data_IF_017482325706
#
_entry.id   IF_017482325706
#
_cell.length_a   1.000
_cell.length_b   1.000
_cell.length_c   1.000
_cell.angle_alpha   90.00
_cell.angle_beta   90.00
_cell.angle_gamma   90.00
#
_symmetry.space_group_name_H-M   'P 1'
#
loop_
_entity.id
_entity.type
_entity.pdbx_description
1 polymer ?
#
# COMPACT_ATOMS: atom_id res chain seq x y z
N UNK A 1 -0.85 6.41 10.28
CA UNK A 1 -1.63 5.40 9.64
C UNK A 1 -2.94 4.88 9.86
N UNK A 2 -3.70 4.68 8.64
CA UNK A 2 -4.72 4.32 8.80
C UNK A 2 -4.97 3.18 9.80
N UNK A 3 -6.10 3.48 10.85
CA UNK A 3 -6.49 2.70 12.00
C UNK A 3 -6.94 1.29 11.44
N UNK A 4 -7.75 1.30 10.56
CA UNK A 4 -7.86 -0.10 9.69
C UNK A 4 -7.35 -0.98 9.57
N UNK A 5 -6.09 -0.17 8.90
CA UNK A 5 -4.44 -1.01 8.12
C UNK A 5 -3.80 -1.21 9.09
N UNK A 6 -3.49 -0.98 10.37
CA UNK A 6 -2.98 -1.59 11.21
C UNK A 6 -3.54 -2.26 12.02
N UNK A 7 -4.68 -2.64 12.06
CA UNK A 7 -5.50 -3.56 12.29
C UNK A 7 -5.20 -4.85 11.65
N UNK A 8 -5.63 -4.64 9.99
CA UNK A 8 -5.66 -5.78 8.82
C UNK A 8 -3.95 -6.19 8.92
N UNK A 9 -3.52 -5.66 8.99
CA UNK A 9 -1.91 -5.78 9.33
C UNK A 9 -1.29 -6.87 10.20
N UNK A 10 -2.14 -6.38 11.53
CA UNK A 10 -1.78 -7.44 12.79
C UNK A 10 -2.51 -8.80 12.23
N UNK A 11 -3.46 -8.78 12.00
CA UNK A 11 -4.32 -9.66 11.64
C UNK A 11 -3.80 -10.87 11.00
N UNK A 12 -3.26 -10.25 9.67
CA UNK A 12 -1.96 -10.79 8.57
C UNK A 12 -0.93 -11.63 9.44
N UNK A 13 -0.50 -10.58 9.89
CA UNK A 13 0.96 -11.19 10.83
C UNK A 13 0.99 -12.35 12.18
N UNK A 14 -0.17 -12.38 12.69
CA UNK A 14 -0.59 -13.38 13.56
C UNK A 14 -1.05 -14.71 12.60
N UNK A 15 -1.84 -14.26 11.50
CA UNK A 15 -2.13 -15.58 10.51
C UNK A 15 -0.62 -16.27 9.57
N UNK A 16 0.27 -15.38 9.45
CA UNK A 16 1.37 -15.68 8.91
C UNK A 16 2.15 -16.57 10.06
N UNK A 17 2.14 -16.20 11.54
CA UNK A 17 3.10 -16.74 12.19
C UNK A 17 2.49 -18.40 12.41
N UNK A 18 0.92 -18.51 12.40
CA UNK A 18 0.23 -19.11 13.07
C UNK A 18 0.14 -20.51 11.71
N UNK A 19 0.88 -19.66 10.39
CA UNK A 19 0.91 -21.05 9.48
C UNK A 19 2.23 -21.47 8.96
N UNK A 20 3.36 -20.31 9.55
CA UNK A 20 4.62 -20.73 9.79
C UNK A 20 5.10 -22.04 10.60
N UNK A 21 4.63 -22.06 11.83
CA UNK A 21 4.58 -22.86 12.45
C UNK A 21 4.16 -24.48 12.14
N UNK A 22 2.82 -24.02 11.73
CA UNK A 22 2.43 -25.58 11.00
C UNK A 22 3.25 -25.96 10.34
N UNK A 23 3.54 -24.95 9.30
CA UNK A 23 4.91 -25.59 8.14
C UNK A 23 6.01 -26.29 8.88
N UNK A 24 6.13 -25.89 10.38
CA UNK A 24 7.70 -26.05 10.88
C UNK A 24 7.37 -27.73 11.74
N UNK A 25 5.87 -28.36 11.82
CA UNK A 25 5.67 -29.38 12.44
C UNK A 25 5.27 -30.22 11.62
N UNK A 26 5.56 -30.02 10.36
CA UNK A 26 5.56 -31.05 8.99
C UNK A 26 7.31 -32.19 9.31
N UNK A 27 6.93 -33.28 8.59
CA UNK A 27 7.88 -34.43 9.05
C UNK A 27 8.91 -33.84 8.33
N UNK A 28 10.21 -33.86 9.49
CA UNK A 28 11.63 -33.60 7.93
C UNK A 28 11.91 -34.57 6.90
N UNK A 29 11.69 -35.81 6.78
CA UNK A 29 11.09 -36.21 5.98
C UNK A 29 10.35 -35.74 3.95
N UNK A 30 9.55 -34.54 4.74
CA UNK A 30 8.49 -34.60 3.91
C UNK A 30 9.06 -32.95 3.48
N UNK A 31 10.48 -32.42 3.60
CA UNK A 31 11.11 -31.05 3.93
C UNK A 31 10.67 -30.06 2.67
N UNK A 32 10.42 -30.92 1.29
CA UNK A 32 9.89 -30.09 0.24
C UNK A 32 8.89 -29.45 0.69
N UNK A 33 7.56 -30.02 0.84
CA UNK A 33 6.63 -29.36 1.18
C UNK A 33 6.57 -28.10 2.34
N UNK A 34 7.40 -27.69 3.16
CA UNK A 34 7.67 -26.65 3.69
C UNK A 34 8.36 -25.57 3.63
N UNK A 35 9.49 -25.97 2.84
CA UNK A 35 10.16 -25.07 1.60
C UNK A 35 8.79 -24.57 0.68
N UNK A 36 8.21 -25.22 0.05
CA UNK A 36 7.16 -24.88 -1.32
C UNK A 36 6.15 -23.82 -0.48
N UNK A 37 5.70 -24.07 1.07
CA UNK A 37 4.75 -23.34 1.69
C UNK A 37 5.70 -22.30 2.12
N UNK A 38 6.50 -21.92 2.45
CA UNK A 38 7.19 -20.83 2.93
C UNK A 38 7.64 -19.83 1.97
N UNK A 39 7.72 -20.43 0.74
CA UNK A 39 7.67 -19.82 -0.63
C UNK A 39 7.02 -19.12 -1.05
N UNK A 40 5.59 -19.88 -1.11
CA UNK A 40 4.19 -19.13 -1.25
C UNK A 40 4.33 -18.10 -0.25
N UNK A 41 3.94 -18.42 0.77
CA UNK A 41 3.83 -17.63 1.62
C UNK A 41 4.88 -16.14 2.10
N UNK A 42 6.05 -16.05 1.14
CA UNK A 42 6.94 -14.90 1.40
C UNK A 42 6.39 -14.27 -0.09
N UNK A 43 5.53 -14.90 -0.78
CA UNK A 43 4.53 -14.26 -2.30
C UNK A 43 3.36 -13.55 -1.79
N UNK A 44 2.73 -14.46 -0.81
CA UNK A 44 1.43 -13.62 -0.11
C UNK A 44 1.82 -12.40 0.46
N UNK A 45 3.05 -12.61 1.31
CA UNK A 45 3.12 -11.31 2.29
C UNK A 45 3.54 -9.92 1.33
N UNK A 46 4.49 -10.49 0.04
CA UNK A 46 5.29 -9.27 -1.01
C UNK A 46 3.33 -8.64 -1.44
N UNK A 47 2.38 -9.80 -1.97
CA UNK A 47 0.94 -9.30 -2.45
C UNK A 47 0.34 -8.08 -2.06
N UNK A 48 0.40 -8.41 -0.36
CA UNK A 48 -0.26 -8.09 0.77
C UNK A 48 0.42 -6.59 1.16
N UNK A 49 1.91 -6.47 1.39
CA UNK A 49 2.52 -5.09 1.19
C UNK A 49 2.55 -4.10 0.37
N UNK A 50 2.61 -4.75 -1.07
CA UNK A 50 2.11 -3.89 -1.91
C UNK A 50 0.35 -3.60 -2.25
N UNK A 51 -0.49 -4.59 -1.60
CA UNK A 51 -1.52 -4.23 -1.58
C UNK A 51 -1.92 -2.73 -0.42
N UNK A 52 -1.20 -3.24 0.37
CA UNK A 52 -1.53 -1.92 1.74
C UNK A 52 -1.07 -0.74 1.20
N UNK A 53 0.19 -0.68 0.21
CA UNK A 53 0.77 0.74 -0.47
C UNK A 53 -0.10 1.30 -1.25
N UNK A 54 -1.06 0.41 -2.31
CA UNK A 54 -1.23 1.11 -3.48
C UNK A 54 -3.16 1.68 -2.38
N UNK A 55 -3.39 0.72 -1.45
CA UNK A 55 -4.90 1.45 -0.94
C UNK A 55 -4.42 2.67 -0.01
N UNK A 56 -3.29 2.46 1.15
CA UNK A 56 -2.82 4.00 1.12
C UNK A 56 -2.80 5.13 0.23
N UNK A 57 -2.33 4.86 -1.27
CA UNK A 57 -2.18 5.95 -1.56
C UNK A 57 -3.32 6.23 -2.66
N UNK A 58 -4.70 5.35 -2.59
CA UNK A 58 -5.56 5.48 -3.12
C UNK A 58 -6.28 6.46 -1.80
N UNK A 59 -6.50 6.25 -1.03
CA UNK A 59 -6.89 6.56 0.58
C UNK A 59 -6.53 8.57 0.41
N UNK A 60 -5.15 8.50 -0.10
CA UNK A 60 -4.37 9.94 0.10
C UNK A 60 -4.73 10.59 -0.74
N UNK A 61 -4.65 10.19 -1.95
CA UNK A 61 -5.43 10.87 -3.75
C UNK A 61 -7.00 11.24 -3.26
N UNK A 62 -7.89 10.12 -2.94
CA UNK A 62 -9.34 10.63 -2.64
C UNK A 62 -9.51 11.61 -1.83
N UNK A 63 -8.37 11.84 -0.46
CA UNK A 63 -8.51 12.60 0.37
C UNK A 63 -7.97 14.40 -0.27
N UNK A 64 -6.99 14.17 -1.32
CA UNK A 64 -6.37 15.64 -1.75
C UNK A 64 -7.39 15.95 -2.91
N UNK A 65 -8.19 14.95 -3.74
CA UNK A 65 -9.37 15.41 -4.69
C UNK A 65 -10.53 15.77 -3.75
N UNK A 66 -10.80 16.04 -2.63
CA UNK A 66 -11.97 16.04 -2.00
C UNK A 66 -11.86 17.40 -1.40
N UNK A 67 -10.37 17.40 -1.14
CA UNK A 67 -9.86 19.31 -0.77
C UNK A 67 -10.58 19.98 -2.27
N UNK A 68 -9.50 19.46 -2.97
CA UNK A 68 -9.39 20.61 -4.02
C UNK A 68 -11.36 20.69 -4.86
N UNK A 69 -12.28 19.78 -4.48
CA UNK A 69 -13.57 20.00 -4.58
C UNK A 69 -13.81 20.70 -4.09
N UNK A 70 -13.81 21.24 -2.47
CA UNK A 70 -14.09 21.99 -1.36
C UNK A 70 -13.55 23.37 -2.25
N UNK A 71 -12.19 23.31 -2.19
CA UNK A 71 -11.68 24.50 -2.66
C UNK A 71 -12.50 25.75 -4.16
N UNK A 72 -12.82 24.31 -4.87
CA UNK A 72 -13.58 25.06 -6.23
C UNK A 72 -14.74 25.32 -5.63
N UNK A 73 -16.04 25.04 -4.88
CA UNK A 73 -16.82 25.32 -4.53
C UNK A 73 -16.93 26.47 -3.71
N UNK A 74 -16.13 26.79 -2.87
CA UNK A 74 -15.99 27.58 -2.32
C UNK A 74 -15.26 29.12 -3.37
N UNK A 75 -14.52 28.62 -3.80
CA UNK A 75 -14.11 29.58 -5.12
C UNK A 75 -14.84 30.36 -5.98
N UNK A 76 -16.09 29.20 -6.45
CA UNK A 76 -17.41 29.41 -6.75
C UNK A 76 -18.50 30.02 -6.31
N UNK A 77 -18.46 30.20 -4.71
CA UNK A 77 -19.63 30.70 -4.07
C UNK A 77 -19.39 32.19 -3.37
N UNK A 78 -17.17 32.47 -3.53
CA UNK A 78 -17.05 33.74 -3.28
C UNK A 78 -17.25 34.91 -4.24
N UNK A 79 -17.73 34.05 -6.09
CA UNK A 79 -17.49 35.17 -6.74
C UNK A 79 -16.48 35.38 -7.43
N UNK A 80 -15.16 34.85 -7.57
CA UNK A 80 -13.87 35.40 -8.25
C UNK A 80 -13.91 34.70 -9.56
N UNK A 81 -13.85 35.79 -10.33
CA UNK A 81 -13.71 35.13 -11.98
C UNK A 81 -12.42 34.81 -12.50
N UNK A 82 -12.54 33.58 -12.48
CA UNK A 82 -11.48 32.43 -13.12
C UNK A 82 -10.91 32.94 -14.25
N UNK A 83 -9.48 33.51 -14.17
CA UNK A 83 -8.42 33.60 -15.17
C UNK A 83 -7.86 32.43 -15.26
N UNK A 84 -8.08 31.48 -16.59
CA UNK A 84 -7.59 30.50 -17.11
C UNK A 84 -5.92 29.97 -16.61
N UNK A 85 -5.23 31.18 -16.92
CA UNK A 85 -3.95 31.13 -17.38
C UNK A 85 -3.28 30.97 -16.06
N UNK A 86 -3.69 30.83 -14.77
CA UNK A 86 -3.17 30.47 -13.66
C UNK A 86 -3.10 28.87 -13.23
N UNK A 87 -3.91 28.18 -14.14
CA UNK A 87 -4.47 26.78 -13.13
C UNK A 87 -3.03 25.74 -14.15
N UNK A 88 -2.46 26.13 -15.44
CA UNK A 88 -1.89 25.69 -16.04
C UNK A 88 -0.39 25.59 -15.01
N UNK A 89 -0.07 26.00 -14.46
CA UNK A 89 1.00 26.90 -14.14
C UNK A 89 1.40 25.79 -12.90
N UNK A 90 0.53 25.10 -12.27
CA UNK A 90 0.51 24.53 -10.92
C UNK A 90 0.23 22.61 -11.29
N UNK A 91 0.28 22.46 -12.90
CA UNK A 91 -0.52 21.12 -13.26
C UNK A 91 0.94 20.47 -13.39
N UNK A 92 2.04 20.35 -12.72
CA UNK A 92 3.44 20.08 -13.59
C UNK A 92 3.28 18.67 -11.99
N UNK A 93 2.73 17.99 -12.62
CA UNK A 93 2.57 16.26 -11.82
C UNK A 93 3.76 15.99 -11.47
N UNK A 94 4.23 15.38 -10.94
CA UNK A 94 5.44 14.65 -10.60
C UNK A 94 4.90 13.32 -11.27
N UNK A 95 5.54 12.48 -12.09
CA UNK A 95 5.54 11.73 -12.91
C UNK A 95 5.78 10.44 -11.80
N UNK A 96 5.00 9.40 -12.27
CA UNK A 96 5.02 8.49 -10.78
C UNK A 96 5.74 7.15 -11.83
N UNK A 97 7.27 7.30 -11.99
CA UNK A 97 8.31 6.80 -12.09
C UNK A 97 9.30 6.72 -11.37
N UNK A 98 9.07 7.36 -10.08
CA UNK A 98 10.28 7.26 -9.10
C UNK A 98 10.22 6.57 -7.68
N UNK A 99 9.03 5.21 -8.13
CA UNK A 99 8.58 4.91 -6.76
C UNK A 99 8.33 3.70 -7.33
N UNK A 100 9.77 3.12 -7.57
CA UNK A 100 10.25 1.40 -7.38
C UNK A 100 11.69 1.43 -6.86
N UNK A 101 12.24 0.40 -6.38
CA UNK A 101 11.84 -0.29 -5.07
C UNK A 101 12.81 0.01 -3.68
N UNK A 102 12.15 0.11 -2.65
CA UNK A 102 13.00 -0.06 -1.16
C UNK A 102 13.03 -1.04 -0.25
N UNK A 103 12.10 -2.16 -0.69
CA UNK A 103 11.75 -2.60 -0.26
C UNK A 103 12.15 -4.01 0.26
N UNK A 104 13.22 -4.41 -0.60
CA UNK A 104 14.51 -5.26 -0.87
C UNK A 104 14.83 -5.80 0.55
N UNK A 105 15.05 -5.08 1.70
CA UNK A 105 16.14 -5.63 2.82
C UNK A 105 15.53 -5.80 3.82
N UNK A 106 14.76 -6.17 4.76
CA UNK A 106 13.93 -6.75 5.46
C UNK A 106 13.50 -8.68 5.23
N UNK A 107 13.37 -9.09 4.11
CA UNK A 107 12.83 -10.11 3.81
C UNK A 107 13.55 -11.02 3.94
N UNK A 108 15.36 -10.78 2.97
CA UNK A 108 15.93 -11.89 2.48
C UNK A 108 16.97 -12.00 3.34
N UNK A 109 16.92 -12.12 4.68
CA UNK A 109 17.94 -12.65 5.25
C UNK A 109 17.40 -13.95 6.06
N UNK A 110 16.37 -14.51 6.16
CA UNK A 110 16.47 -15.79 6.83
C UNK A 110 16.63 -16.60 5.62
#
# INVERSE_FOLDING_TARGET
>A
MFRWLEVLEKEFDKAFVDVDLLLGEIDPDQADITYEGRQKMTSLSSCFAQLCHKAQTVSQINHKLELHSIQLQLHAKTGQSVDSGTIKAKLSVPSVEELTPVFFRIFVSL
#
